data_IF_939025554285
#
_entry.id   IF_939025554285
#
_cell.length_a   1.000
_cell.length_b   1.000
_cell.length_c   1.000
_cell.angle_alpha   90.00
_cell.angle_beta   90.00
_cell.angle_gamma   90.00
#
_symmetry.space_group_name_H-M   'P 1'
#
loop_
_entity.id
_entity.type
_entity.pdbx_description
1 polymer ?
#
# COMPACT_ATOMS: atom_id res chain seq x y z
N UNK A 1 1.21 -6.97 -14.55
CA UNK A 1 1.10 -6.31 -12.42
C UNK A 1 2.32 -6.35 -12.54
N UNK A 2 3.00 -4.91 -11.57
CA UNK A 2 4.10 -4.56 -11.41
C UNK A 2 3.83 -4.77 -10.04
N UNK A 3 5.32 -5.20 -9.40
CA UNK A 3 5.21 -5.07 -7.36
C UNK A 3 6.16 -3.45 -7.34
N UNK A 4 5.08 -3.19 -6.46
CA UNK A 4 6.19 -1.92 -5.69
C UNK A 4 6.60 -1.70 -4.45
N UNK A 5 7.42 -1.24 -3.82
CA UNK A 5 7.19 -1.16 -2.74
C UNK A 5 6.65 0.79 -1.91
N UNK A 6 5.88 0.14 -1.16
CA UNK A 6 5.64 2.11 -0.42
C UNK A 6 6.62 2.28 0.37
N UNK A 7 7.36 3.83 0.71
CA UNK A 7 8.01 4.02 1.87
C UNK A 7 6.90 3.78 3.48
N UNK A 8 7.42 3.57 3.84
CA UNK A 8 7.21 3.62 5.54
C UNK A 8 6.57 4.82 5.80
N UNK A 9 7.01 5.71 5.93
CA UNK A 9 6.28 7.33 5.94
C UNK A 9 5.50 7.65 5.27
N UNK A 10 4.62 7.21 4.30
CA UNK A 10 3.77 7.24 4.01
C UNK A 10 2.29 6.39 4.24
N UNK A 11 3.11 4.96 4.67
CA UNK A 11 1.86 4.31 5.20
C UNK A 11 1.87 4.79 6.83
N UNK A 12 2.46 5.31 7.51
CA UNK A 12 2.30 5.90 8.95
C UNK A 12 1.77 7.10 8.95
N UNK A 13 1.98 7.45 7.94
CA UNK A 13 0.51 8.90 7.29
C UNK A 13 -0.65 8.31 7.41
N UNK A 14 -1.00 7.50 6.86
CA UNK A 14 -2.12 6.91 6.08
C UNK A 14 -2.61 6.24 7.13
N UNK A 15 -2.00 5.61 8.43
CA UNK A 15 -2.33 4.91 9.65
C UNK A 15 -2.90 6.10 10.66
N UNK A 16 -2.50 7.19 10.78
CA UNK A 16 -2.76 7.90 11.41
C UNK A 16 -4.90 8.62 11.76
N UNK A 17 -4.87 8.21 9.88
CA UNK A 17 -6.32 8.47 9.58
C UNK A 17 -7.11 7.23 9.62
N UNK A 18 -6.56 5.96 9.15
CA UNK A 18 -7.45 5.02 9.22
C UNK A 18 -6.41 3.62 9.38
N UNK A 19 -6.94 2.92 10.48
CA UNK A 19 -6.00 2.33 11.76
C UNK A 19 -6.13 0.71 11.06
N UNK A 20 -6.84 0.54 9.75
CA UNK A 20 -6.95 -0.23 9.16
C UNK A 20 -5.91 -0.49 8.27
N UNK A 21 -5.12 0.61 8.03
CA UNK A 21 -4.30 0.02 6.73
C UNK A 21 -2.43 -0.50 7.76
N UNK A 22 -2.76 -1.70 6.81
CA UNK A 22 -1.68 -2.81 7.23
C UNK A 22 -0.47 -2.05 7.27
N UNK A 23 0.02 -2.72 8.76
CA UNK A 23 1.80 -2.39 8.99
C UNK A 23 2.74 -2.91 7.32
N UNK A 24 3.49 -2.14 7.43
CA UNK A 24 4.68 -2.31 5.94
C UNK A 24 5.58 -3.11 6.39
N UNK A 25 5.84 -3.23 7.33
CA UNK A 25 7.22 -4.12 8.33
C UNK A 25 8.14 -4.06 7.31
N UNK A 26 8.58 -2.74 7.84
CA UNK A 26 10.01 -1.89 7.14
C UNK A 26 9.91 -2.31 5.54
N UNK A 27 9.07 -1.78 5.33
CA UNK A 27 9.07 -1.74 3.55
C UNK A 27 9.07 -2.92 2.91
N UNK A 28 9.15 -4.67 3.61
CA UNK A 28 9.06 -5.28 3.25
C UNK A 28 7.99 -5.99 2.51
N UNK A 29 6.42 -5.43 2.41
CA UNK A 29 5.61 -5.99 1.99
C UNK A 29 5.42 -5.46 0.89
N UNK A 30 5.37 -6.27 -0.31
CA UNK A 30 5.36 -5.64 -1.65
C UNK A 30 3.75 -5.39 -1.93
N UNK A 31 3.38 -4.29 -2.47
CA UNK A 31 2.08 -4.00 -3.34
C UNK A 31 2.08 -4.52 -4.12
N UNK A 32 0.63 -4.77 -4.77
CA UNK A 32 0.69 -4.32 -6.76
C UNK A 32 0.11 -3.78 -7.21
N UNK A 33 0.98 -3.16 -7.45
CA UNK A 33 -0.38 -1.49 -8.49
C UNK A 33 -0.54 -1.85 -9.64
N UNK A 34 -1.66 -0.86 -9.87
CA UNK A 34 -2.55 -0.83 -10.34
C UNK A 34 -3.59 -1.99 -10.67
N UNK A 35 -4.54 -1.83 -9.40
CA UNK A 35 -5.78 -2.75 -9.39
C UNK A 35 -6.62 -1.41 -9.94
N UNK A 36 -6.80 -0.19 -9.77
CA UNK A 36 -8.02 0.40 -10.41
C UNK A 36 -7.03 1.78 -10.37
N UNK A 37 -7.62 2.47 -11.14
CA UNK A 37 -7.45 4.47 -11.45
C UNK A 37 -8.58 4.33 -11.11
N UNK A 38 -9.22 5.71 -10.30
CA UNK A 38 -10.36 6.49 -10.35
C UNK A 38 -10.01 7.40 -10.05
N UNK A 39 -10.82 8.66 -11.07
CA UNK A 39 -10.55 10.55 -10.63
C UNK A 39 -9.09 9.90 -10.75
N UNK A 40 -8.02 9.73 -11.56
CA UNK A 40 -6.92 10.00 -11.31
C UNK A 40 -5.87 9.55 -10.24
N UNK A 41 -6.74 9.05 -9.37
CA UNK A 41 -6.09 8.31 -8.01
C UNK A 41 -5.66 6.51 -8.34
N UNK A 42 -4.72 6.29 -8.33
CA UNK A 42 -3.89 4.92 -8.42
C UNK A 42 -4.05 4.29 -7.15
N UNK A 43 -4.75 3.10 -7.45
CA UNK A 43 -5.01 2.48 -5.98
C UNK A 43 -4.74 1.36 -5.70
N UNK A 44 -3.41 0.54 -5.14
CA UNK A 44 -2.52 -0.36 -4.62
C UNK A 44 -3.28 -1.31 -3.92
N UNK A 45 -2.77 -2.36 -4.33
CA UNK A 45 -3.15 -3.42 -2.80
C UNK A 45 -2.13 -4.64 -2.25
N UNK A 46 -2.14 -3.75 -0.73
CA UNK A 46 -1.53 -5.00 -0.33
C UNK A 46 -1.68 -6.66 -0.21
N UNK A 47 -0.05 -7.24 -0.69
CA UNK A 47 -0.28 -8.58 -1.34
C UNK A 47 -0.25 -9.30 0.17
N UNK A 48 -1.97 -10.04 -0.04
CA UNK A 48 -1.55 -11.22 1.01
C UNK A 48 -0.76 -12.07 1.40
N UNK A 49 0.29 -12.52 2.71
CA UNK A 49 1.27 -13.20 3.09
C UNK A 49 0.10 -14.48 3.00
N UNK A 50 -0.11 -14.92 2.48
CA UNK A 50 -0.39 -16.37 2.42
C UNK A 50 0.40 -17.30 3.49
#
# INVERSE_FOLDING_TARGET
MKFYNIADEYINFLRTFDSKVSENKQESRPYIGVVIEIEEMKYYAPFPLC
#
